data_IF_153417775722
#
_entry.id   IF_153417775722
#
_cell.length_a   1.000
_cell.length_b   1.000
_cell.length_c   1.000
_cell.angle_alpha   90.00
_cell.angle_beta   90.00
_cell.angle_gamma   90.00
#
_symmetry.space_group_name_H-M   'P 1'
#
loop_
_entity.id
_entity.type
_entity.pdbx_description
1 polymer ?
2 non-polymer ?
3 non-polymer ?
4 non-polymer ?
5 water ?
#
# COMPACT_ATOMS: atom_id res chain seq x y z
N UNK A 1 23.64 -17.96 2.83
CA UNK A 1 23.53 -16.52 2.59
C UNK A 1 22.16 -16.12 2.07
N UNK A 2 21.17 -16.06 2.96
CA UNK A 2 19.82 -15.66 2.61
C UNK A 2 19.59 -14.19 2.93
N UNK A 3 18.53 -13.65 2.35
CA UNK A 3 18.20 -12.23 2.44
C UNK A 3 16.87 -12.08 3.18
N UNK A 4 16.83 -11.16 4.15
CA UNK A 4 15.57 -10.87 4.84
C UNK A 4 15.29 -9.38 4.72
N UNK A 5 14.33 -9.03 3.86
CA UNK A 5 14.11 -7.64 3.53
C UNK A 5 13.48 -6.89 4.69
N UNK A 6 13.99 -5.69 4.93
CA UNK A 6 13.48 -4.82 5.97
C UNK A 6 12.38 -3.96 5.39
N UNK A 7 11.18 -4.16 5.88
CA UNK A 7 10.01 -3.40 5.43
C UNK A 7 9.60 -2.40 6.49
N UNK A 8 9.28 -1.19 6.05
CA UNK A 8 8.85 -0.12 6.94
C UNK A 8 7.58 0.49 6.36
N UNK A 9 6.62 0.79 7.24
CA UNK A 9 5.39 1.47 6.89
C UNK A 9 5.39 2.80 7.62
N UNK A 10 5.27 3.89 6.85
CA UNK A 10 5.40 5.25 7.36
C UNK A 10 4.07 5.99 7.12
N UNK A 11 3.40 6.37 8.20
CA UNK A 11 2.22 7.21 8.09
C UNK A 11 2.63 8.67 8.14
N UNK A 12 2.05 9.47 7.27
CA UNK A 12 2.40 10.89 7.19
C UNK A 12 1.12 11.72 7.28
N UNK A 13 1.00 12.54 8.32
CA UNK A 13 -0.22 13.30 8.53
C UNK A 13 -1.29 12.49 9.24
N UNK A 14 -2.45 13.12 9.43
CA UNK A 14 -3.49 12.55 10.25
C UNK A 14 -4.03 11.21 9.76
N UNK A 15 -4.53 11.20 8.52
CA UNK A 15 -5.06 9.96 7.96
C UNK A 15 -4.03 8.85 7.87
N UNK A 16 -2.81 9.18 7.46
CA UNK A 16 -1.79 8.15 7.37
C UNK A 16 -1.47 7.54 8.73
N UNK A 17 -1.40 8.38 9.76
CA UNK A 17 -1.12 7.84 11.08
C UNK A 17 -2.29 7.09 11.68
N UNK A 18 -3.51 7.45 11.31
CA UNK A 18 -4.61 6.63 11.80
C UNK A 18 -4.65 5.27 11.10
N UNK A 19 -4.29 5.24 9.82
CA UNK A 19 -4.14 3.95 9.15
C UNK A 19 -3.06 3.11 9.83
N UNK A 20 -1.94 3.73 10.21
CA UNK A 20 -0.89 3.01 10.89
C UNK A 20 -1.38 2.48 12.23
N UNK A 21 -2.08 3.31 12.99
CA UNK A 21 -2.54 2.90 14.32
C UNK A 21 -3.45 1.69 14.21
N UNK A 22 -4.37 1.72 13.25
CA UNK A 22 -5.27 0.60 13.08
C UNK A 22 -4.55 -0.64 12.57
N UNK A 23 -3.50 -0.47 11.76
CA UNK A 23 -2.72 -1.63 11.33
C UNK A 23 -1.97 -2.24 12.50
N UNK A 24 -1.43 -1.41 13.39
CA UNK A 24 -0.73 -1.93 14.55
C UNK A 24 -1.67 -2.70 15.46
N UNK A 25 -2.90 -2.20 15.64
CA UNK A 25 -3.88 -2.90 16.47
C UNK A 25 -4.24 -4.25 15.86
N UNK A 26 -4.46 -4.27 14.54
CA UNK A 26 -4.76 -5.51 13.85
C UNK A 26 -3.66 -6.55 14.04
N UNK A 27 -2.45 -6.12 14.38
CA UNK A 27 -1.33 -7.02 14.50
C UNK A 27 -0.57 -7.13 13.19
N UNK A 28 0.74 -6.87 13.25
CA UNK A 28 1.61 -7.00 12.09
C UNK A 28 3.01 -7.33 12.57
N UNK A 29 3.61 -8.37 11.98
CA UNK A 29 4.91 -8.86 12.41
C UNK A 29 5.97 -8.56 11.36
N UNK A 30 7.20 -8.36 11.84
CA UNK A 30 8.36 -8.10 10.98
C UNK A 30 8.13 -6.93 10.04
N UNK A 31 7.42 -5.92 10.53
CA UNK A 31 7.29 -4.64 9.85
C UNK A 31 7.53 -3.55 10.89
N UNK A 32 8.37 -2.58 10.55
CA UNK A 32 8.60 -1.45 11.42
C UNK A 32 7.62 -0.33 11.04
N UNK A 33 7.02 0.28 12.04
CA UNK A 33 6.09 1.38 11.82
C UNK A 33 6.69 2.70 12.27
N UNK A 34 6.51 3.72 11.44
CA UNK A 34 6.99 5.07 11.69
C UNK A 34 5.81 6.02 11.54
N UNK A 35 5.63 6.91 12.50
CA UNK A 35 4.59 7.93 12.46
C UNK A 35 5.24 9.28 12.30
N UNK A 36 4.84 10.02 11.27
CA UNK A 36 5.37 11.35 10.99
C UNK A 36 4.20 12.33 10.99
N UNK A 37 4.29 13.39 11.78
CA UNK A 37 3.22 14.39 11.80
C UNK A 37 3.77 15.72 12.31
N UNK A 38 3.14 16.80 11.87
CA UNK A 38 3.32 18.12 12.49
C UNK A 38 2.54 18.20 13.79
N UNK A 39 1.36 17.60 13.83
CA UNK A 39 0.42 17.69 14.94
C UNK A 39 0.93 16.87 16.10
N UNK A 40 1.49 17.55 17.11
CA UNK A 40 2.03 16.85 18.27
C UNK A 40 0.98 16.16 19.12
N UNK A 41 -0.23 16.74 19.22
CA UNK A 41 -1.30 16.10 19.97
C UNK A 41 -1.64 14.74 19.39
N UNK A 42 -1.80 14.68 18.06
CA UNK A 42 -2.11 13.41 17.42
C UNK A 42 -0.92 12.46 17.50
N UNK A 43 0.28 12.98 17.30
CA UNK A 43 1.46 12.12 17.33
C UNK A 43 1.60 11.44 18.69
N UNK A 44 1.27 12.14 19.76
CA UNK A 44 1.35 11.55 21.10
C UNK A 44 0.45 10.34 21.25
N UNK A 45 -0.61 10.24 20.45
CA UNK A 45 -1.51 9.11 20.49
C UNK A 45 -1.14 8.01 19.52
N UNK A 46 -0.07 8.18 18.75
CA UNK A 46 0.33 7.14 17.82
C UNK A 46 0.82 5.91 18.58
N UNK A 47 0.51 4.74 18.04
CA UNK A 47 0.98 3.47 18.58
C UNK A 47 2.30 3.02 17.98
N UNK A 48 2.88 3.78 17.05
CA UNK A 48 4.14 3.40 16.43
C UNK A 48 5.30 3.59 17.40
N UNK A 49 6.29 2.71 17.26
CA UNK A 49 7.49 2.73 18.08
C UNK A 49 8.44 3.85 17.67
N UNK A 50 8.28 4.40 16.47
CA UNK A 50 9.10 5.51 16.01
C UNK A 50 8.16 6.63 15.63
N UNK A 51 8.30 7.76 16.32
CA UNK A 51 7.50 8.95 16.08
C UNK A 51 8.44 10.08 15.71
N UNK A 52 8.08 10.83 14.67
CA UNK A 52 8.86 11.95 14.22
C UNK A 52 7.93 13.15 14.12
N UNK A 53 8.14 14.13 15.00
CA UNK A 53 7.40 15.37 14.94
C UNK A 53 8.16 16.29 14.01
N UNK A 54 7.53 16.68 12.91
CA UNK A 54 8.18 17.53 11.94
C UNK A 54 7.64 18.95 12.05
N UNK A 55 8.48 19.91 11.69
CA UNK A 55 8.02 21.28 11.58
C UNK A 55 7.68 21.99 12.87
N UNK A 56 8.20 21.55 14.01
CA UNK A 56 7.77 22.19 15.26
C UNK A 56 8.04 23.70 15.28
N UNK A 57 9.16 24.13 14.70
CA UNK A 57 9.44 25.56 14.68
C UNK A 57 8.47 26.31 13.78
N UNK A 58 7.93 25.62 12.78
CA UNK A 58 7.06 26.24 11.80
C UNK A 58 5.62 26.31 12.30
N UNK A 59 5.10 25.22 12.89
CA UNK A 59 3.70 25.12 13.28
C UNK A 59 3.48 25.28 14.77
N UNK A 60 4.55 25.44 15.56
CA UNK A 60 4.45 25.51 17.01
C UNK A 60 3.79 24.25 17.59
N UNK A 61 3.87 23.12 16.86
CA UNK A 61 3.35 21.85 17.32
C UNK A 61 1.94 21.53 16.86
N UNK A 62 1.30 22.43 16.14
CA UNK A 62 0.02 22.20 15.53
C UNK A 62 0.20 21.50 14.19
N UNK A 63 -0.92 21.09 13.61
CA UNK A 63 -0.93 20.66 12.24
C UNK A 63 -0.65 21.81 11.29
N UNK A 64 -0.76 21.52 10.01
CA UNK A 64 -0.40 22.42 8.96
C UNK A 64 -1.55 23.33 8.52
N UNK A 65 -2.72 23.22 9.17
CA UNK A 65 -3.81 24.12 8.82
C UNK A 65 -4.22 24.05 7.37
N UNK A 66 -4.16 22.86 6.78
CA UNK A 66 -4.59 22.60 5.42
C UNK A 66 -3.67 23.21 4.38
N UNK A 67 -2.46 23.61 4.75
CA UNK A 67 -1.55 24.28 3.83
C UNK A 67 -0.41 23.35 3.43
N UNK A 68 -0.42 22.81 2.21
CA UNK A 68 0.61 21.83 1.84
C UNK A 68 2.01 22.37 1.84
N UNK A 69 2.16 23.69 1.65
CA UNK A 69 3.50 24.26 1.68
C UNK A 69 4.12 24.12 3.06
N UNK A 70 3.28 24.19 4.09
CA UNK A 70 3.78 24.01 5.45
C UNK A 70 4.20 22.55 5.69
N UNK A 71 3.41 21.59 5.20
CA UNK A 71 3.82 20.20 5.31
C UNK A 71 5.14 19.94 4.60
N UNK A 72 5.30 20.48 3.40
CA UNK A 72 6.53 20.27 2.65
C UNK A 72 7.72 20.87 3.39
N UNK A 73 7.61 22.12 3.83
CA UNK A 73 8.71 22.76 4.52
C UNK A 73 9.01 22.04 5.83
N UNK A 74 7.98 21.60 6.55
CA UNK A 74 8.19 20.83 7.78
C UNK A 74 9.05 19.60 7.50
N UNK A 75 8.72 18.85 6.45
CA UNK A 75 9.48 17.65 6.15
C UNK A 75 10.90 17.97 5.75
N UNK A 76 11.08 18.99 4.91
CA UNK A 76 12.42 19.38 4.51
C UNK A 76 13.27 19.81 5.72
N UNK A 77 12.69 20.56 6.66
CA UNK A 77 13.35 20.97 7.92
C UNK A 77 13.82 19.76 8.73
N UNK A 78 13.19 18.59 8.52
CA UNK A 78 13.43 17.41 9.31
C UNK A 78 14.06 16.29 8.49
N UNK A 79 14.64 16.62 7.33
CA UNK A 79 15.19 15.58 6.47
C UNK A 79 16.08 14.63 7.25
N UNK A 80 16.94 15.16 8.12
CA UNK A 80 17.90 14.30 8.81
C UNK A 80 17.21 13.30 9.72
N UNK A 81 16.18 13.73 10.43
CA UNK A 81 15.44 12.83 11.29
C UNK A 81 14.67 11.79 10.47
N UNK A 82 14.15 12.18 9.31
CA UNK A 82 13.44 11.23 8.45
C UNK A 82 14.43 10.23 7.89
N UNK A 83 15.59 10.70 7.41
CA UNK A 83 16.65 9.80 6.98
C UNK A 83 16.99 8.78 8.06
N UNK A 84 17.23 9.25 9.29
CA UNK A 84 17.60 8.34 10.36
C UNK A 84 16.54 7.28 10.59
N UNK A 85 15.27 7.65 10.47
CA UNK A 85 14.20 6.68 10.71
C UNK A 85 14.13 5.64 9.59
N UNK A 86 14.45 6.05 8.36
CA UNK A 86 14.33 5.14 7.23
C UNK A 86 15.52 4.21 7.16
N UNK A 87 16.65 4.60 7.74
CA UNK A 87 17.89 3.85 7.62
C UNK A 87 17.68 2.35 7.78
N UNK A 88 18.26 1.58 6.86
CA UNK A 88 18.15 0.14 6.87
C UNK A 88 17.02 -0.41 6.02
N UNK A 89 16.06 0.41 5.62
CA UNK A 89 14.90 -0.07 4.88
C UNK A 89 15.29 -0.65 3.51
N UNK A 90 14.72 -1.80 3.20
CA UNK A 90 14.73 -2.30 1.83
C UNK A 90 13.46 -1.94 1.07
N UNK A 91 12.34 -1.79 1.78
CA UNK A 91 11.08 -1.40 1.17
C UNK A 91 10.37 -0.50 2.16
N UNK A 92 9.82 0.59 1.64
CA UNK A 92 9.07 1.56 2.43
C UNK A 92 7.72 1.77 1.79
N UNK A 93 6.67 1.64 2.59
CA UNK A 93 5.33 2.06 2.21
C UNK A 93 5.06 3.39 2.89
N UNK A 94 4.72 4.40 2.11
CA UNK A 94 4.39 5.73 2.63
C UNK A 94 2.90 5.88 2.46
N UNK A 95 2.16 6.05 3.56
CA UNK A 95 0.72 6.13 3.51
C UNK A 95 0.24 7.45 4.08
N UNK A 96 -0.73 8.06 3.41
CA UNK A 96 -1.09 9.43 3.70
C UNK A 96 -2.43 9.75 3.05
N UNK A 97 -3.20 10.63 3.67
CA UNK A 97 -4.40 11.16 3.03
C UNK A 97 -4.10 12.43 2.28
N UNK A 98 -4.32 12.49 0.99
CA UNK A 98 -4.04 13.71 0.25
C UNK A 98 -5.17 14.72 0.42
N UNK A 99 -4.82 15.99 0.40
CA UNK A 99 -5.77 17.08 0.45
C UNK A 99 -5.59 18.02 1.61
N UNK A 100 -4.99 17.56 2.70
CA UNK A 100 -4.68 18.39 3.84
C UNK A 100 -3.33 19.03 3.64
N UNK A 101 -2.78 19.51 4.74
CA UNK A 101 -1.50 20.18 4.65
C UNK A 101 -0.29 19.29 4.88
N UNK A 102 -0.35 18.45 5.88
CA UNK A 102 0.83 17.66 6.22
C UNK A 102 1.04 16.52 5.25
N UNK A 103 0.05 15.68 5.03
CA UNK A 103 0.22 14.59 4.07
C UNK A 103 0.56 15.09 2.69
N UNK A 104 -0.26 16.02 2.17
CA UNK A 104 -0.06 16.48 0.80
C UNK A 104 1.37 16.97 0.59
N UNK A 105 1.88 17.77 1.52
CA UNK A 105 3.19 18.36 1.33
C UNK A 105 4.36 17.52 1.81
N UNK A 106 4.19 16.83 2.94
CA UNK A 106 5.29 16.06 3.52
C UNK A 106 5.43 14.65 2.93
N UNK A 107 4.33 14.01 2.51
CA UNK A 107 4.45 12.62 2.08
C UNK A 107 5.35 12.50 0.87
N UNK A 108 5.29 13.38 -0.13
CA UNK A 108 6.23 13.26 -1.25
C UNK A 108 7.68 13.46 -0.84
N UNK A 109 7.96 14.30 0.16
CA UNK A 109 9.33 14.47 0.65
C UNK A 109 9.81 13.18 1.30
N UNK A 110 8.99 12.60 2.15
CA UNK A 110 9.33 11.33 2.80
C UNK A 110 9.63 10.27 1.74
N UNK A 111 8.76 10.15 0.74
CA UNK A 111 8.95 9.15 -0.29
C UNK A 111 10.24 9.39 -1.06
N UNK A 112 10.54 10.64 -1.39
CA UNK A 112 11.76 10.96 -2.12
C UNK A 112 12.99 10.57 -1.30
N UNK A 113 12.96 10.83 0.00
CA UNK A 113 14.09 10.45 0.85
C UNK A 113 14.28 8.95 0.84
N UNK A 114 13.19 8.20 0.98
CA UNK A 114 13.30 6.74 0.97
C UNK A 114 13.89 6.24 -0.34
N UNK A 115 13.41 6.79 -1.46
CA UNK A 115 13.87 6.33 -2.75
C UNK A 115 15.34 6.70 -2.96
N UNK A 116 15.75 7.88 -2.49
CA UNK A 116 17.15 8.27 -2.60
C UNK A 116 18.06 7.34 -1.82
N UNK A 117 17.56 6.73 -0.75
CA UNK A 117 18.30 5.75 0.01
C UNK A 117 18.29 4.35 -0.62
N UNK A 118 17.71 4.19 -1.81
CA UNK A 118 17.70 2.92 -2.48
C UNK A 118 16.56 1.99 -2.10
N UNK A 119 15.68 2.42 -1.19
CA UNK A 119 14.55 1.56 -0.83
C UNK A 119 13.50 1.53 -1.92
N UNK A 120 12.91 0.36 -2.12
CA UNK A 120 11.74 0.24 -2.96
C UNK A 120 10.60 0.96 -2.28
N UNK A 121 10.06 1.97 -2.93
CA UNK A 121 9.19 2.94 -2.26
C UNK A 121 7.79 2.91 -2.89
N UNK A 122 6.82 2.55 -2.08
CA UNK A 122 5.43 2.42 -2.52
C UNK A 122 4.57 3.40 -1.75
N UNK A 123 3.82 4.23 -2.47
CA UNK A 123 2.84 5.11 -1.86
C UNK A 123 1.45 4.51 -1.87
N UNK A 124 0.73 4.66 -0.78
CA UNK A 124 -0.68 4.25 -0.68
C UNK A 124 -1.43 5.46 -0.10
N UNK A 125 -2.17 6.16 -0.93
CA UNK A 125 -2.75 7.43 -0.53
C UNK A 125 -4.23 7.48 -0.87
N UNK A 126 -4.98 8.30 -0.14
CA UNK A 126 -6.37 8.58 -0.46
C UNK A 126 -6.52 9.92 -1.17
N UNK A 127 -7.57 10.03 -1.99
CA UNK A 127 -8.10 11.29 -2.45
C UNK A 127 -9.33 11.65 -1.62
N UNK A 128 -9.60 12.94 -1.41
CA UNK A 128 -10.68 13.33 -0.50
C UNK A 128 -12.06 13.03 -1.07
N UNK A 129 -13.04 12.94 -0.18
CA UNK A 129 -14.42 12.82 -0.61
C UNK A 129 -14.81 14.07 -1.38
N UNK A 130 -15.68 13.88 -2.38
CA UNK A 130 -16.23 15.04 -3.07
C UNK A 130 -16.93 16.01 -2.12
N UNK A 131 -17.53 15.51 -1.03
CA UNK A 131 -18.21 16.40 -0.10
C UNK A 131 -17.25 17.32 0.63
N UNK A 132 -15.94 17.08 0.53
CA UNK A 132 -14.96 17.98 1.10
C UNK A 132 -14.66 19.15 0.18
N UNK A 133 -15.16 19.16 -1.04
CA UNK A 133 -15.12 20.34 -1.87
C UNK A 133 -14.01 20.33 -2.91
N UNK A 134 -14.19 21.19 -3.92
CA UNK A 134 -13.30 21.19 -5.08
C UNK A 134 -11.87 21.59 -4.70
N UNK A 135 -11.73 22.57 -3.82
CA UNK A 135 -10.39 23.05 -3.46
C UNK A 135 -9.57 21.95 -2.78
N UNK A 136 -10.19 21.18 -1.89
CA UNK A 136 -9.49 20.07 -1.28
C UNK A 136 -9.10 19.03 -2.34
N UNK A 137 -10.00 18.80 -3.29
CA UNK A 137 -9.72 17.83 -4.34
C UNK A 137 -8.55 18.29 -5.21
N UNK A 138 -8.51 19.59 -5.53
CA UNK A 138 -7.42 20.12 -6.34
C UNK A 138 -6.08 20.06 -5.60
N UNK A 139 -6.07 20.43 -4.31
CA UNK A 139 -4.85 20.29 -3.53
C UNK A 139 -4.40 18.83 -3.49
N UNK A 140 -5.35 17.92 -3.29
CA UNK A 140 -5.01 16.50 -3.24
C UNK A 140 -4.42 16.04 -4.56
N UNK A 141 -4.95 16.52 -5.67
CA UNK A 141 -4.45 16.10 -6.98
C UNK A 141 -3.00 16.51 -7.16
N UNK A 142 -2.63 17.70 -6.69
CA UNK A 142 -1.24 18.10 -6.76
C UNK A 142 -0.36 17.21 -5.87
N UNK A 143 -0.89 16.79 -4.72
CA UNK A 143 -0.17 15.86 -3.88
C UNK A 143 0.02 14.52 -4.56
N UNK A 144 -1.02 14.02 -5.22
CA UNK A 144 -0.91 12.74 -5.93
C UNK A 144 0.16 12.82 -6.99
N UNK A 145 0.17 13.92 -7.75
CA UNK A 145 1.19 14.08 -8.79
C UNK A 145 2.58 14.15 -8.20
N UNK A 146 2.75 14.86 -7.07
CA UNK A 146 4.05 14.90 -6.43
C UNK A 146 4.45 13.52 -5.91
N UNK A 147 3.49 12.76 -5.39
CA UNK A 147 3.78 11.39 -4.96
C UNK A 147 4.25 10.55 -6.13
N UNK A 148 3.57 10.67 -7.26
CA UNK A 148 3.96 9.89 -8.44
C UNK A 148 5.41 10.13 -8.79
N UNK A 149 5.85 11.38 -8.70
CA UNK A 149 7.21 11.74 -9.06
C UNK A 149 8.24 11.26 -8.05
N UNK A 150 7.81 10.83 -6.86
CA UNK A 150 8.71 10.48 -5.78
C UNK A 150 8.73 9.02 -5.40
N UNK A 151 7.82 8.19 -5.90
CA UNK A 151 7.75 6.78 -5.51
C UNK A 151 8.17 5.89 -6.67
N UNK A 152 8.41 4.62 -6.35
CA UNK A 152 8.50 3.58 -7.36
C UNK A 152 7.12 3.22 -7.89
N UNK A 153 6.15 3.05 -7.00
CA UNK A 153 4.81 2.68 -7.38
C UNK A 153 3.81 3.35 -6.45
N UNK A 154 2.62 3.64 -6.99
CA UNK A 154 1.59 4.39 -6.27
C UNK A 154 0.24 3.71 -6.38
N UNK A 155 -0.41 3.53 -5.23
CA UNK A 155 -1.79 3.06 -5.16
C UNK A 155 -2.63 4.23 -4.63
N UNK A 156 -3.65 4.64 -5.38
CA UNK A 156 -4.54 5.73 -4.99
C UNK A 156 -5.90 5.13 -4.67
N UNK A 157 -6.44 5.49 -3.50
CA UNK A 157 -7.77 5.09 -3.04
C UNK A 157 -8.66 6.32 -3.02
N UNK A 158 -9.56 6.54 -3.99
CA UNK A 158 -10.47 7.69 -3.88
C UNK A 158 -11.46 7.43 -2.77
N UNK A 159 -11.51 8.33 -1.79
CA UNK A 159 -12.43 8.11 -0.67
C UNK A 159 -13.88 8.00 -1.13
N UNK A 160 -14.23 8.65 -2.23
CA UNK A 160 -15.59 8.49 -2.76
C UNK A 160 -15.95 7.02 -3.00
N UNK A 161 -14.99 6.16 -3.29
CA UNK A 161 -15.32 4.76 -3.48
C UNK A 161 -15.89 4.13 -2.23
N UNK A 162 -15.56 4.64 -1.04
CA UNK A 162 -16.16 4.10 0.16
C UNK A 162 -17.67 4.28 0.14
N UNK A 163 -18.18 5.30 -0.52
CA UNK A 163 -19.61 5.49 -0.62
C UNK A 163 -20.29 4.41 -1.46
N UNK A 164 -19.52 3.58 -2.18
CA UNK A 164 -20.07 2.50 -2.97
C UNK A 164 -20.21 1.22 -2.18
N UNK A 165 -19.65 1.13 -0.97
CA UNK A 165 -19.61 -0.09 -0.18
C UNK A 165 -20.30 0.04 1.16
N UNK A 166 -20.94 1.17 1.44
CA UNK A 166 -21.68 1.37 2.68
C UNK A 166 -23.18 1.41 2.40
N UNK A 167 -23.95 1.11 3.44
CA UNK A 167 -25.35 1.51 3.44
C UNK A 167 -25.47 2.80 4.24
N UNK A 168 -26.70 3.31 4.40
CA UNK A 168 -26.86 4.60 5.04
C UNK A 168 -26.47 4.60 6.51
N UNK A 169 -26.32 3.44 7.13
CA UNK A 169 -25.96 3.34 8.54
C UNK A 169 -24.54 2.85 8.82
N UNK A 170 -23.78 2.40 7.82
CA UNK A 170 -22.46 1.86 8.10
C UNK A 170 -21.63 2.90 8.83
N UNK A 171 -21.09 2.59 10.00
CA UNK A 171 -20.24 3.57 10.70
C UNK A 171 -19.06 4.02 9.86
N UNK A 172 -18.75 5.31 9.99
CA UNK A 172 -17.59 5.85 9.27
C UNK A 172 -16.31 5.06 9.57
N UNK A 173 -16.11 4.68 10.83
CA UNK A 173 -14.89 3.97 11.16
C UNK A 173 -14.83 2.60 10.50
N UNK A 174 -16.00 1.96 10.30
CA UNK A 174 -16.02 0.69 9.60
C UNK A 174 -15.65 0.88 8.13
N UNK A 175 -16.15 1.94 7.49
CA UNK A 175 -15.76 2.21 6.12
C UNK A 175 -14.26 2.48 6.04
N UNK A 176 -13.71 3.23 7.00
CA UNK A 176 -12.28 3.51 6.95
C UNK A 176 -11.47 2.22 7.06
N UNK A 177 -11.94 1.23 7.82
CA UNK A 177 -11.22 -0.03 7.92
C UNK A 177 -11.13 -0.73 6.57
N UNK A 178 -12.14 -0.58 5.70
CA UNK A 178 -12.06 -1.17 4.37
C UNK A 178 -10.95 -0.53 3.55
N UNK A 179 -10.79 0.79 3.66
CA UNK A 179 -9.66 1.42 2.97
C UNK A 179 -8.33 0.99 3.57
N UNK A 180 -8.25 0.86 4.89
CA UNK A 180 -7.03 0.37 5.54
C UNK A 180 -6.60 -0.97 4.97
N UNK A 181 -7.57 -1.82 4.57
CA UNK A 181 -7.24 -3.17 4.15
C UNK A 181 -6.39 -3.19 2.89
N UNK A 182 -6.51 -2.17 2.04
CA UNK A 182 -5.69 -2.09 0.83
C UNK A 182 -4.22 -2.10 1.22
N UNK A 183 -3.84 -1.20 2.10
CA UNK A 183 -2.45 -1.15 2.57
C UNK A 183 -2.08 -2.43 3.31
N UNK A 184 -2.90 -2.83 4.29
CA UNK A 184 -2.48 -3.89 5.19
C UNK A 184 -2.26 -5.19 4.42
N UNK A 185 -3.15 -5.50 3.48
CA UNK A 185 -3.03 -6.76 2.76
C UNK A 185 -1.93 -6.71 1.72
N UNK A 186 -1.63 -5.53 1.16
CA UNK A 186 -0.46 -5.43 0.29
C UNK A 186 0.83 -5.65 1.04
N UNK A 187 0.97 -5.04 2.20
CA UNK A 187 2.14 -5.27 3.04
C UNK A 187 2.24 -6.74 3.42
N UNK A 188 1.13 -7.30 3.90
CA UNK A 188 1.14 -8.70 4.34
C UNK A 188 1.47 -9.64 3.19
N UNK A 189 0.96 -9.33 2.00
CA UNK A 189 1.26 -10.16 0.84
C UNK A 189 2.73 -10.20 0.51
N UNK A 190 3.41 -9.05 0.60
CA UNK A 190 4.86 -9.05 0.38
C UNK A 190 5.57 -9.77 1.52
N UNK A 191 5.17 -9.46 2.76
CA UNK A 191 5.80 -10.12 3.90
C UNK A 191 5.71 -11.64 3.76
N UNK A 192 4.54 -12.16 3.39
CA UNK A 192 4.38 -13.60 3.27
C UNK A 192 5.19 -14.17 2.11
N UNK A 193 5.29 -13.42 1.01
CA UNK A 193 6.09 -13.87 -0.11
C UNK A 193 7.56 -14.02 0.27
N UNK A 194 8.07 -13.09 1.08
CA UNK A 194 9.47 -13.12 1.49
C UNK A 194 9.72 -14.25 2.48
N UNK A 195 8.76 -14.55 3.35
CA UNK A 195 9.02 -15.43 4.48
C UNK A 195 8.99 -16.90 4.12
N UNK A 196 8.32 -17.29 3.03
CA UNK A 196 8.14 -18.69 2.69
C UNK A 196 8.92 -19.00 1.42
N UNK A 197 9.53 -20.18 1.36
CA UNK A 197 10.15 -20.66 0.14
C UNK A 197 9.10 -21.47 -0.63
N UNK A 198 8.67 -20.95 -1.78
CA UNK A 198 7.63 -21.60 -2.53
C UNK A 198 8.15 -22.73 -3.41
N UNK A 199 7.25 -23.65 -3.73
CA UNK A 199 7.56 -24.70 -4.70
C UNK A 199 7.98 -24.13 -6.04
N UNK A 200 7.36 -23.04 -6.47
CA UNK A 200 7.91 -22.15 -7.50
C UNK A 200 8.11 -20.82 -6.79
N UNK A 201 9.35 -20.51 -6.47
CA UNK A 201 9.64 -19.48 -5.48
C UNK A 201 9.72 -18.11 -6.12
N UNK A 202 9.08 -17.14 -5.47
CA UNK A 202 9.26 -15.72 -5.76
C UNK A 202 9.86 -15.07 -4.54
N UNK A 203 10.67 -14.04 -4.74
CA UNK A 203 11.31 -13.40 -3.61
C UNK A 203 11.34 -11.88 -3.81
N UNK A 204 12.05 -11.20 -2.90
CA UNK A 204 12.08 -9.74 -2.94
C UNK A 204 12.67 -9.21 -4.24
N UNK A 205 13.57 -9.94 -4.89
CA UNK A 205 14.07 -9.46 -6.16
C UNK A 205 12.98 -9.41 -7.22
N UNK A 206 12.06 -10.39 -7.20
CA UNK A 206 10.91 -10.37 -8.09
C UNK A 206 10.01 -9.19 -7.79
N UNK A 207 9.80 -8.89 -6.50
CA UNK A 207 9.02 -7.70 -6.12
C UNK A 207 9.67 -6.45 -6.67
N UNK A 208 10.99 -6.34 -6.54
CA UNK A 208 11.69 -5.17 -7.09
C UNK A 208 11.55 -5.07 -8.60
N UNK A 209 11.65 -6.18 -9.31
CA UNK A 209 11.50 -6.13 -10.76
C UNK A 209 10.10 -5.61 -11.15
N UNK A 210 9.07 -6.10 -10.45
CA UNK A 210 7.72 -5.70 -10.83
C UNK A 210 7.40 -4.28 -10.40
N UNK A 211 7.96 -3.80 -9.29
CA UNK A 211 7.52 -2.53 -8.72
C UNK A 211 8.47 -1.35 -8.88
N UNK A 212 9.75 -1.57 -9.18
CA UNK A 212 10.70 -0.46 -9.23
C UNK A 212 10.43 0.44 -10.42
N UNK A 213 10.27 1.73 -10.16
CA UNK A 213 10.08 2.74 -11.21
C UNK A 213 8.99 2.35 -12.21
N UNK A 214 7.80 2.04 -11.71
CA UNK A 214 6.72 1.60 -12.57
C UNK A 214 5.52 2.53 -12.69
N UNK A 215 5.22 3.36 -11.71
CA UNK A 215 4.05 4.23 -11.79
C UNK A 215 2.89 3.70 -10.96
N UNK A 216 1.72 3.57 -11.59
CA UNK A 216 0.56 3.12 -10.84
C UNK A 216 0.67 1.63 -10.56
N UNK A 217 0.04 1.18 -9.49
CA UNK A 217 0.07 -0.22 -9.14
C UNK A 217 -1.27 -0.67 -8.58
N UNK A 218 -1.49 -1.97 -8.69
CA UNK A 218 -2.54 -2.66 -7.97
C UNK A 218 -1.90 -3.75 -7.11
N UNK A 219 -2.35 -3.88 -5.87
CA UNK A 219 -1.90 -4.94 -4.97
C UNK A 219 -3.15 -5.54 -4.36
N UNK A 220 -3.37 -6.85 -4.56
CA UNK A 220 -4.57 -7.48 -4.05
C UNK A 220 -4.36 -8.92 -3.65
N UNK A 221 -5.31 -9.42 -2.85
CA UNK A 221 -5.31 -10.80 -2.35
C UNK A 221 -6.74 -11.31 -2.41
N UNK A 222 -6.90 -12.54 -2.86
CA UNK A 222 -8.21 -13.19 -2.86
C UNK A 222 -8.11 -14.58 -2.27
N UNK A 223 -9.14 -14.96 -1.53
CA UNK A 223 -9.20 -16.26 -0.87
C UNK A 223 -10.53 -16.89 -1.22
N UNK A 224 -10.50 -18.17 -1.59
CA UNK A 224 -11.74 -18.85 -1.93
C UNK A 224 -11.58 -20.33 -1.65
N UNK A 225 -12.71 -21.02 -1.59
CA UNK A 225 -12.75 -22.44 -1.35
C UNK A 225 -13.79 -23.06 -2.27
N UNK A 226 -13.79 -24.39 -2.31
CA UNK A 226 -14.83 -25.11 -3.02
C UNK A 226 -14.66 -25.07 -4.53
N UNK A 227 -15.79 -25.21 -5.21
CA UNK A 227 -15.78 -25.27 -6.66
C UNK A 227 -15.39 -23.91 -7.23
N UNK A 228 -14.56 -23.95 -8.26
CA UNK A 228 -14.14 -22.75 -8.96
C UNK A 228 -13.28 -21.84 -8.09
N UNK A 229 -12.65 -22.39 -7.05
CA UNK A 229 -11.94 -21.57 -6.08
C UNK A 229 -10.82 -20.76 -6.70
N UNK A 230 -10.10 -21.32 -7.68
CA UNK A 230 -8.96 -20.60 -8.23
C UNK A 230 -9.42 -19.37 -9.02
N UNK A 231 -10.43 -19.54 -9.86
CA UNK A 231 -11.00 -18.40 -10.59
C UNK A 231 -11.57 -17.37 -9.61
N UNK A 232 -12.29 -17.83 -8.60
CA UNK A 232 -12.91 -16.88 -7.67
C UNK A 232 -11.87 -16.12 -6.89
N UNK A 233 -10.81 -16.80 -6.45
CA UNK A 233 -9.77 -16.10 -5.68
C UNK A 233 -9.02 -15.12 -6.57
N UNK A 234 -8.74 -15.51 -7.82
CA UNK A 234 -8.08 -14.59 -8.74
C UNK A 234 -8.94 -13.37 -9.00
N UNK A 235 -10.23 -13.57 -9.29
CA UNK A 235 -11.13 -12.44 -9.49
C UNK A 235 -11.12 -11.51 -8.28
N UNK A 236 -11.20 -12.07 -7.07
CA UNK A 236 -11.18 -11.23 -5.87
C UNK A 236 -9.88 -10.43 -5.77
N UNK A 237 -8.76 -11.05 -6.11
CA UNK A 237 -7.46 -10.38 -5.97
C UNK A 237 -7.36 -9.14 -6.84
N UNK A 238 -7.99 -9.15 -8.01
CA UNK A 238 -7.86 -8.04 -8.96
C UNK A 238 -9.06 -7.08 -8.96
N UNK A 239 -10.06 -7.27 -8.09
CA UNK A 239 -11.35 -6.61 -8.29
C UNK A 239 -11.81 -5.67 -7.16
N UNK A 240 -10.91 -5.04 -6.42
CA UNK A 240 -11.38 -4.19 -5.32
C UNK A 240 -12.22 -3.02 -5.84
N UNK A 241 -13.34 -2.71 -5.20
CA UNK A 241 -14.11 -1.52 -5.57
C UNK A 241 -13.49 -0.18 -5.14
N UNK A 242 -12.34 -0.16 -4.46
CA UNK A 242 -11.80 1.05 -3.83
C UNK A 242 -10.62 1.71 -4.57
N UNK A 243 -10.24 1.21 -5.74
CA UNK A 243 -8.98 1.59 -6.36
C UNK A 243 -9.22 2.49 -7.55
N UNK A 244 -8.35 3.47 -7.72
CA UNK A 244 -8.36 4.29 -8.92
C UNK A 244 -7.77 3.52 -10.10
N UNK A 245 -6.76 2.71 -9.85
CA UNK A 245 -6.08 1.95 -10.89
C UNK A 245 -6.59 0.52 -10.80
N UNK A 246 -7.42 0.13 -11.78
CA UNK A 246 -7.87 -1.25 -11.92
C UNK A 246 -6.79 -2.08 -12.58
N UNK A 247 -7.10 -3.36 -12.79
CA UNK A 247 -6.19 -4.28 -13.45
C UNK A 247 -6.08 -4.01 -14.94
N UNK A 248 -7.04 -3.29 -15.52
CA UNK A 248 -7.10 -3.19 -16.98
C UNK A 248 -5.89 -2.42 -17.48
N UNK A 249 -5.16 -3.02 -18.41
CA UNK A 249 -3.99 -2.39 -18.98
C UNK A 249 -2.66 -2.76 -18.33
N UNK A 250 -2.69 -3.55 -17.26
CA UNK A 250 -1.44 -3.96 -16.65
C UNK A 250 -0.62 -4.72 -17.67
N UNK A 251 0.68 -4.45 -17.69
CA UNK A 251 1.60 -5.15 -18.54
C UNK A 251 2.61 -5.98 -17.76
N UNK A 252 2.71 -5.77 -16.44
CA UNK A 252 3.53 -6.58 -15.56
C UNK A 252 2.76 -7.05 -14.33
N UNK A 253 2.87 -8.35 -14.03
CA UNK A 253 2.15 -8.93 -12.91
C UNK A 253 3.08 -9.88 -12.15
N UNK A 254 3.11 -9.75 -10.84
CA UNK A 254 3.62 -10.79 -9.96
C UNK A 254 2.40 -11.48 -9.36
N UNK A 255 2.30 -12.79 -9.54
CA UNK A 255 1.15 -13.52 -9.05
C UNK A 255 1.62 -14.74 -8.30
N UNK A 256 1.12 -14.94 -7.10
CA UNK A 256 1.46 -16.10 -6.31
C UNK A 256 0.17 -16.82 -5.93
N UNK A 257 0.18 -18.14 -6.07
CA UNK A 257 -0.94 -18.96 -5.63
C UNK A 257 -0.46 -19.84 -4.50
N UNK A 258 -1.19 -19.81 -3.38
CA UNK A 258 -0.92 -20.67 -2.24
C UNK A 258 -2.12 -21.58 -2.03
N UNK A 259 -1.87 -22.87 -1.87
CA UNK A 259 -2.91 -23.83 -1.63
C UNK A 259 -2.35 -25.01 -0.88
N UNK A 260 -3.24 -25.94 -0.54
CA UNK A 260 -2.82 -27.21 0.03
C UNK A 260 -2.33 -28.17 -1.03
N UNK A 261 -2.16 -29.43 -0.60
CA UNK A 261 -1.64 -30.44 -1.49
C UNK A 261 -2.58 -30.71 -2.68
N UNK A 262 -3.85 -30.30 -2.59
CA UNK A 262 -4.79 -30.48 -3.71
C UNK A 262 -4.64 -29.44 -4.81
N UNK A 263 -3.79 -28.42 -4.65
CA UNK A 263 -3.68 -27.39 -5.68
C UNK A 263 -3.30 -28.02 -7.02
N UNK A 264 -4.13 -27.79 -8.03
CA UNK A 264 -3.97 -28.48 -9.30
C UNK A 264 -3.28 -27.58 -10.33
N UNK A 265 -2.58 -28.23 -11.26
CA UNK A 265 -1.99 -27.49 -12.37
C UNK A 265 -3.06 -26.74 -13.14
N UNK A 266 -4.19 -27.40 -13.41
CA UNK A 266 -5.26 -26.77 -14.17
C UNK A 266 -5.78 -25.51 -13.49
N UNK A 267 -5.98 -25.54 -12.18
CA UNK A 267 -6.51 -24.35 -11.55
C UNK A 267 -5.48 -23.22 -11.49
N UNK A 268 -4.19 -23.55 -11.43
CA UNK A 268 -3.17 -22.52 -11.52
C UNK A 268 -3.24 -21.82 -12.86
N UNK A 269 -3.42 -22.59 -13.94
CA UNK A 269 -3.62 -21.98 -15.24
C UNK A 269 -4.88 -21.12 -15.28
N UNK A 270 -5.97 -21.62 -14.70
CA UNK A 270 -7.20 -20.85 -14.75
C UNK A 270 -7.03 -19.51 -14.06
N UNK A 271 -6.37 -19.49 -12.92
CA UNK A 271 -6.16 -18.24 -12.21
C UNK A 271 -5.27 -17.30 -13.01
N UNK A 272 -4.17 -17.82 -13.56
CA UNK A 272 -3.28 -16.98 -14.34
C UNK A 272 -4.01 -16.38 -15.53
N UNK A 273 -4.90 -17.18 -16.16
CA UNK A 273 -5.63 -16.69 -17.31
C UNK A 273 -6.63 -15.60 -16.93
N UNK A 274 -7.27 -15.71 -15.77
CA UNK A 274 -8.17 -14.66 -15.31
C UNK A 274 -7.45 -13.33 -15.24
N UNK A 275 -6.25 -13.35 -14.68
CA UNK A 275 -5.53 -12.11 -14.47
C UNK A 275 -5.15 -11.49 -15.81
N UNK A 276 -4.62 -12.30 -16.72
CA UNK A 276 -4.18 -11.75 -18.00
C UNK A 276 -5.36 -11.36 -18.89
N UNK A 277 -6.46 -12.11 -18.84
CA UNK A 277 -7.63 -11.73 -19.62
C UNK A 277 -8.22 -10.41 -19.13
N UNK A 278 -8.32 -10.24 -17.80
CA UNK A 278 -8.84 -8.99 -17.25
C UNK A 278 -7.93 -7.83 -17.58
N UNK A 279 -6.61 -8.07 -17.59
CA UNK A 279 -5.67 -7.03 -17.98
C UNK A 279 -5.90 -6.60 -19.41
N UNK A 280 -6.32 -7.54 -20.26
CA UNK A 280 -6.53 -7.27 -21.69
C UNK A 280 -5.27 -6.71 -22.34
N UNK A 281 -4.12 -7.26 -21.96
CA UNK A 281 -2.84 -6.89 -22.52
C UNK A 281 -1.96 -8.13 -22.60
N UNK A 282 -0.86 -8.00 -23.34
CA UNK A 282 0.21 -8.98 -23.28
C UNK A 282 0.89 -8.77 -21.94
N UNK A 283 0.58 -9.59 -20.95
CA UNK A 283 1.09 -9.42 -19.60
C UNK A 283 2.37 -10.22 -19.41
N UNK A 284 3.39 -9.56 -18.85
CA UNK A 284 4.64 -10.21 -18.47
C UNK A 284 4.49 -10.73 -17.03
N UNK A 285 4.14 -12.01 -16.89
CA UNK A 285 3.90 -12.58 -15.57
C UNK A 285 5.16 -13.11 -14.91
N UNK A 286 5.26 -12.89 -13.61
CA UNK A 286 6.17 -13.63 -12.73
C UNK A 286 5.27 -14.45 -11.82
N UNK A 287 5.26 -15.76 -12.02
CA UNK A 287 4.28 -16.63 -11.39
C UNK A 287 4.94 -17.51 -10.34
N UNK A 288 4.31 -17.63 -9.19
CA UNK A 288 4.82 -18.47 -8.13
C UNK A 288 3.73 -19.31 -7.50
N UNK A 289 4.17 -20.32 -6.76
CA UNK A 289 3.28 -21.26 -6.12
C UNK A 289 3.89 -21.69 -4.79
N UNK A 290 3.03 -21.75 -3.77
CA UNK A 290 3.39 -22.22 -2.44
C UNK A 290 2.41 -23.30 -2.06
N UNK A 291 2.91 -24.45 -1.62
CA UNK A 291 2.07 -25.50 -1.11
C UNK A 291 2.17 -25.42 0.41
N UNK A 292 1.05 -25.08 1.04
CA UNK A 292 0.97 -25.06 2.50
C UNK A 292 0.10 -26.23 2.90
N UNK A 293 0.68 -27.32 3.41
CA UNK A 293 -0.13 -28.51 3.75
C UNK A 293 -1.12 -28.27 4.86
N UNK A 294 -0.96 -27.23 5.67
CA UNK A 294 -1.98 -26.91 6.67
C UNK A 294 -3.31 -26.60 6.01
N UNK A 295 -3.27 -25.96 4.85
CA UNK A 295 -4.49 -25.62 4.14
C UNK A 295 -5.17 -26.88 3.66
N UNK A 296 -6.50 -26.88 3.72
CA UNK A 296 -7.27 -27.98 3.17
C UNK A 296 -7.83 -27.54 1.83
N UNK A 297 -8.98 -26.87 1.85
CA UNK A 297 -9.69 -26.51 0.63
C UNK A 297 -9.51 -25.05 0.23
N UNK A 298 -8.77 -24.26 0.99
CA UNK A 298 -8.62 -22.85 0.69
C UNK A 298 -7.50 -22.63 -0.31
N UNK A 299 -7.70 -21.66 -1.19
CA UNK A 299 -6.66 -21.17 -2.11
C UNK A 299 -6.55 -19.67 -1.90
N UNK A 300 -5.32 -19.16 -1.95
CA UNK A 300 -5.02 -17.75 -1.79
C UNK A 300 -4.27 -17.29 -3.03
N UNK A 301 -4.76 -16.25 -3.69
CA UNK A 301 -4.09 -15.68 -4.86
C UNK A 301 -3.66 -14.27 -4.50
N UNK A 302 -2.38 -13.96 -4.70
CA UNK A 302 -1.82 -12.63 -4.46
C UNK A 302 -1.40 -12.07 -5.79
N UNK A 303 -1.78 -10.83 -6.08
CA UNK A 303 -1.43 -10.16 -7.33
C UNK A 303 -0.81 -8.81 -7.02
N UNK A 304 0.29 -8.52 -7.69
CA UNK A 304 0.85 -7.18 -7.82
C UNK A 304 0.90 -6.86 -9.29
N UNK A 305 0.20 -5.82 -9.74
CA UNK A 305 0.15 -5.46 -11.14
C UNK A 305 0.70 -4.04 -11.32
N UNK A 306 1.56 -3.85 -12.33
CA UNK A 306 2.13 -2.54 -12.67
C UNK A 306 2.23 -2.42 -14.20
N UNK A 307 2.86 -1.37 -14.69
CA UNK A 307 3.09 -1.26 -16.13
C UNK A 307 1.93 -0.67 -16.90
N UNK A 308 1.14 0.17 -16.27
CA UNK A 308 0.06 0.89 -16.92
C UNK A 308 0.59 2.10 -17.67
X LIG B 1 -3.13 16.34 7.31
X LIG B 1 -2.84 15.74 8.62
X LIG B 1 -2.23 15.63 6.32
X LIG B 1 -3.02 17.84 7.24
X LIG B 1 -4.63 15.96 6.88
X LIG B 1 -5.44 14.58 7.20
X LIG B 1 -6.06 14.60 8.54
X LIG B 1 -4.57 13.43 6.94
X LIG B 1 -6.63 14.67 6.18
X LIG B 1 -6.36 14.75 4.79
X LIG B 1 -7.40 13.94 4.03
X LIG B 1 -7.29 12.56 4.37
X LIG B 1 -8.82 14.33 4.40
X LIG B 1 -9.22 15.46 3.61
X LIG B 1 -9.61 13.04 4.13
X LIG B 1 -10.02 12.88 2.78
X LIG B 1 -8.63 11.96 4.38
X LIG B 1 -8.66 11.23 5.64
X LIG B 1 -8.22 11.69 6.85
X LIG B 1 -8.24 10.70 7.75
X LIG B 1 -8.67 9.58 7.09
X LIG B 1 -8.85 8.20 7.46
X LIG B 1 -8.63 7.77 8.61
X LIG B 1 -9.27 7.41 6.48
X LIG B 1 -9.50 7.80 5.21
X LIG B 1 -9.95 6.87 4.34
X LIG B 1 -9.37 9.05 4.77
X LIG B 1 -8.91 9.94 5.71
X LIG B 1 -7.21 14.12 2.97
X LIG B 1 -8.99 14.66 5.43
X LIG B 1 -10.52 13.04 4.75
X LIG B 1 -10.04 13.74 2.34
X LIG B 1 -8.90 11.25 3.59
X LIG B 1 -7.89 12.70 7.05
X LIG B 1 -9.45 6.41 6.72
X LIG B 1 -10.12 7.12 3.37
X LIG B 1 -10.13 5.93 4.65
X LIG C 1 9.51 -16.77 -1.19
X LIG D 1 -4.42 4.12 3.31
X LIG D 1 -6.63 4.46 4.94
X LIG D 1 -4.95 7.63 4.41
X LIG D 1 -6.04 6.87 5.22
X LIG D 1 -4.15 6.61 3.82
X LIG D 1 -5.92 5.40 4.72
X LIG D 1 -4.84 5.32 3.95
X LIG D 1 -4.13 3.49 3.99
X LIG D 1 -3.68 4.31 2.72
X LIG D 1 -5.15 3.74 2.81
X LIG D 1 -4.41 8.17 5.00
X LIG D 1 -5.35 8.17 3.73
X LIG D 1 -6.92 7.23 5.03
X LIG D 1 -5.86 6.92 6.18
X LIG D 1 -4.01 6.80 2.89
X LIG D 1 -3.30 6.56 4.29
#
# INVERSE_FOLDING_TARGET
GSHMATLKVIGVGGGGNNAVNRMIDHGMNNVEFIAINTDGQALNLSKAESKIQIGEKLTRGLGAGANPEIGKKAAEESREQIEDAIQGADMVFVTSGMGGGTGTGAAPVVAKIAKEMGALTVGVVTRPFSFEGRKRQTQAAAGVEAMKAAVDTLIVIPNDRLLDIVDKSTPMMEAFKEADNVLRQGVQGISDLIAVSGEVNLDFADVKTIMSNQGSALMGIGVSSGENRAVEAAKKAISSPLLETSIVGAQGVLMNITGGESLSLFEAQEAADIVQDAADEDVNMIFGTVINPELQDEIVVTVIATGF
GDP PB O1B O2B O3B O3A PA O1A O2A O5' C5' C4' O4' C3' O3' C2' O2' C1' N9 C8 N7 C5 C6 O6 N1 C2 N2 N3 C4 H4' H3' H2' HO2' H1' H8 HN1 HN21 HN22
CA CA
MB3 CAA OAB CAC CAD CAE CAF NAG HAA HAAA HAAB HAC HACA HAD HADA HAE HAEA
#
